data_IF_346134893574
#
_entry.id   IF_346134893574
#
_cell.length_a   1.000
_cell.length_b   1.000
_cell.length_c   1.000
_cell.angle_alpha   90.00
_cell.angle_beta   90.00
_cell.angle_gamma   90.00
#
_symmetry.space_group_name_H-M   'P 1'
#
loop_
_entity.id
_entity.type
_entity.pdbx_description
1 polymer ?
#
# COMPACT_ATOMS: atom_id res chain seq x y z
N UNK A 1 14.83 -36.39 -28.57
CA UNK A 1 16.00 -37.55 -28.88
C UNK A 1 16.87 -37.86 -27.56
N UNK A 2 16.33 -38.80 -26.76
CA UNK A 2 16.86 -39.61 -25.58
C UNK A 2 17.89 -40.56 -25.93
N UNK A 3 19.30 -39.99 -25.49
CA UNK A 3 20.66 -40.49 -25.70
C UNK A 3 20.35 -41.78 -24.90
N UNK A 4 20.81 -42.93 -25.55
CA UNK A 4 21.03 -44.09 -24.45
C UNK A 4 22.40 -44.52 -23.84
N UNK A 5 23.11 -43.22 -23.76
CA UNK A 5 24.40 -42.91 -23.09
C UNK A 5 24.40 -42.80 -22.12
N UNK A 6 24.55 -43.85 -21.35
CA UNK A 6 24.52 -43.65 -19.51
C UNK A 6 25.07 -42.89 -18.99
N UNK A 7 26.63 -41.73 -19.85
CA UNK A 7 27.45 -40.96 -19.14
C UNK A 7 26.47 -39.62 -19.44
N UNK A 8 25.93 -39.33 -20.54
CA UNK A 8 25.19 -38.20 -20.64
C UNK A 8 24.08 -38.20 -20.05
N UNK A 9 23.15 -39.30 -19.38
CA UNK A 9 22.33 -39.08 -18.74
C UNK A 9 22.26 -38.84 -17.09
N UNK A 10 23.68 -39.48 -16.69
CA UNK A 10 23.99 -38.75 -15.33
C UNK A 10 24.17 -37.41 -15.75
N UNK A 11 25.13 -36.84 -16.40
CA UNK A 11 25.14 -35.34 -16.74
C UNK A 11 23.91 -34.40 -16.99
N UNK A 12 22.78 -35.04 -17.51
CA UNK A 12 21.70 -34.28 -17.39
C UNK A 12 20.93 -34.33 -16.00
N UNK A 13 21.21 -35.06 -15.22
CA UNK A 13 20.62 -35.61 -13.42
C UNK A 13 21.89 -34.70 -13.15
N UNK A 14 22.58 -35.42 -13.04
CA UNK A 14 23.46 -33.64 -12.38
C UNK A 14 23.36 -32.49 -12.23
N UNK A 15 22.95 -31.93 -13.67
CA UNK A 15 22.54 -30.30 -13.88
C UNK A 15 21.33 -30.23 -13.56
N UNK A 16 20.49 -31.70 -13.46
CA UNK A 16 19.00 -30.97 -12.77
C UNK A 16 19.09 -31.07 -11.50
N UNK A 17 20.31 -31.70 -10.90
CA UNK A 17 20.37 -31.56 -9.38
C UNK A 17 21.14 -30.54 -8.90
N UNK A 18 21.94 -30.10 -9.60
CA UNK A 18 22.75 -28.27 -9.44
C UNK A 18 21.46 -27.38 -9.58
N UNK A 19 20.69 -27.29 -10.80
CA UNK A 19 19.82 -26.64 -10.93
C UNK A 19 18.96 -26.88 -9.59
N UNK A 20 18.80 -27.68 -9.29
CA UNK A 20 17.94 -27.86 -7.84
C UNK A 20 18.15 -27.34 -6.43
N UNK A 21 19.16 -27.76 -6.74
CA UNK A 21 20.39 -27.69 -5.16
C UNK A 21 21.10 -26.37 -4.90
N UNK A 22 21.47 -25.54 -6.34
CA UNK A 22 21.52 -24.14 -6.47
C UNK A 22 20.13 -23.06 -6.14
N UNK A 23 18.67 -23.83 -6.73
CA UNK A 23 17.78 -22.90 -6.85
C UNK A 23 17.66 -22.53 -8.26
N UNK A 24 16.70 -23.56 -8.62
CA UNK A 24 16.84 -22.85 -10.11
C UNK A 24 15.99 -21.67 -9.52
N UNK A 25 16.44 -20.30 -10.51
CA UNK A 25 16.37 -19.16 -10.14
C UNK A 25 14.55 -18.95 -9.98
N UNK A 26 13.95 -19.31 -9.25
CA UNK A 26 12.34 -19.60 -9.65
C UNK A 26 11.74 -18.19 -10.22
N UNK A 27 11.78 -17.76 -11.37
CA UNK A 27 11.31 -16.50 -11.78
C UNK A 27 10.17 -16.18 -11.31
N UNK A 28 10.23 -14.91 -10.87
CA UNK A 28 8.94 -14.02 -10.63
C UNK A 28 7.63 -14.25 -11.39
N UNK A 29 6.30 -15.06 -10.76
CA UNK A 29 5.41 -14.84 -11.62
C UNK A 29 4.57 -13.71 -11.20
N UNK A 30 3.27 -13.41 -12.05
CA UNK A 30 2.02 -12.66 -11.60
C UNK A 30 1.44 -13.02 -10.29
N UNK A 31 1.32 -14.54 -10.34
CA UNK A 31 0.35 -15.59 -9.85
C UNK A 31 1.54 -15.41 -8.09
N UNK A 32 2.26 -14.89 -8.11
CA UNK A 32 3.78 -14.91 -7.28
C UNK A 32 3.03 -13.71 -6.62
N UNK A 33 2.89 -12.58 -6.86
CA UNK A 33 2.38 -11.00 -6.54
C UNK A 33 1.13 -11.44 -6.44
N UNK A 34 0.59 -11.82 -6.96
CA UNK A 34 -1.17 -11.84 -6.38
C UNK A 34 -1.52 -12.30 -5.30
N UNK A 35 -0.40 -13.71 -5.36
CA UNK A 35 -0.90 -14.39 -3.82
C UNK A 35 -0.42 -13.88 -2.39
N UNK A 36 0.72 -13.23 -2.79
CA UNK A 36 1.52 -12.56 -1.67
C UNK A 36 0.66 -11.27 -1.17
N UNK A 37 -0.26 -10.19 -2.04
CA UNK A 37 -0.53 -9.37 -2.37
C UNK A 37 -1.80 -9.67 -1.70
N UNK A 38 -2.65 -10.76 -2.10
CA UNK A 38 -3.76 -11.10 -1.10
C UNK A 38 -3.35 -11.54 0.43
N UNK A 39 -2.33 -12.26 0.67
CA UNK A 39 -2.13 -12.75 1.86
C UNK A 39 -1.56 -11.48 3.16
N UNK A 40 -0.85 -10.47 1.99
CA UNK A 40 -0.45 -9.16 3.24
C UNK A 40 -2.28 -8.33 2.86
N UNK A 41 -3.42 -8.88 2.27
CA UNK A 41 -4.45 -7.67 2.85
C UNK A 41 -5.00 -8.94 3.55
N UNK A 42 -5.24 -9.67 3.57
CA UNK A 42 -5.75 -10.39 4.61
C UNK A 42 -5.51 -10.58 6.23
N UNK A 43 -3.95 -10.29 6.06
CA UNK A 43 -2.90 -10.37 7.27
C UNK A 43 -3.21 -8.68 7.61
N UNK A 44 -3.39 -7.98 7.16
CA UNK A 44 -3.86 -6.33 7.63
C UNK A 44 -5.02 -6.27 7.85
N UNK A 45 -6.27 -6.81 7.66
CA UNK A 45 -7.26 -7.20 7.52
C UNK A 45 -7.70 -7.75 8.92
N UNK A 46 -7.00 -8.71 9.22
CA UNK A 46 -7.11 -10.02 10.52
C UNK A 46 -7.12 -8.31 11.16
N UNK A 47 -5.51 -8.34 10.94
CA UNK A 47 -4.94 -7.64 12.72
C UNK A 47 -5.80 -6.29 13.02
N UNK A 48 -6.31 -5.56 11.49
CA UNK A 48 -7.46 -4.43 12.36
C UNK A 48 -8.66 -5.19 12.82
N UNK A 49 -9.51 -6.19 12.24
CA UNK A 49 -10.48 -6.62 12.96
C UNK A 49 -10.13 -7.13 14.49
N UNK A 50 -8.99 -7.60 14.74
CA UNK A 50 -8.15 -8.17 15.77
C UNK A 50 -8.14 -6.67 16.77
N UNK A 51 -7.72 -5.76 16.33
CA UNK A 51 -7.79 -4.49 16.67
C UNK A 51 -8.88 -3.42 17.20
N UNK A 52 -9.65 -3.90 16.31
CA UNK A 52 -11.19 -2.98 16.74
C UNK A 52 -11.86 -4.10 17.48
N UNK A 53 -11.71 -5.03 18.32
CA UNK A 53 -12.25 -5.66 19.01
C UNK A 53 -11.22 -5.59 20.55
N UNK A 54 -10.06 -5.50 20.69
CA UNK A 54 -9.17 -5.95 21.92
C UNK A 54 -8.86 -4.30 22.20
N UNK A 55 -8.82 -2.87 21.30
CA UNK A 55 -8.38 -1.99 21.48
C UNK A 55 -9.21 -1.38 22.76
N UNK A 56 -8.85 -0.67 23.86
CA UNK A 56 -10.23 0.00 24.39
C UNK A 56 -10.70 1.21 24.33
N UNK A 57 -12.06 2.03 24.22
CA UNK A 57 -12.64 2.79 23.74
C UNK A 57 -11.81 4.18 23.90
N UNK A 58 -11.72 4.32 25.00
CA UNK A 58 -9.98 5.47 25.74
C UNK A 58 -9.12 5.69 24.55
N UNK A 59 -8.66 4.79 24.15
CA UNK A 59 -7.78 4.78 23.15
C UNK A 59 -8.15 5.20 21.56
N UNK A 60 -9.29 5.34 21.10
CA UNK A 60 -9.74 5.08 19.92
C UNK A 60 -9.75 6.70 19.17
N UNK A 61 -9.82 7.76 19.82
CA UNK A 61 -9.93 9.25 19.17
C UNK A 61 -8.72 9.40 19.75
N UNK A 62 -7.61 9.48 20.25
CA UNK A 62 -6.38 9.98 20.29
C UNK A 62 -5.29 8.98 19.22
N UNK A 63 -5.95 7.75 18.97
CA UNK A 63 -5.09 6.83 18.14
C UNK A 63 -6.00 7.43 16.94
N UNK A 64 -6.36 7.51 16.74
CA UNK A 64 -7.48 8.19 15.43
C UNK A 64 -6.45 9.30 14.41
N UNK A 65 -6.88 10.31 15.56
CA UNK A 65 -6.14 11.48 15.15
C UNK A 65 -4.48 11.37 14.92
N UNK A 66 -3.55 10.81 16.15
CA UNK A 66 -2.33 10.26 16.00
C UNK A 66 -2.52 9.24 14.67
N UNK A 67 -3.13 7.87 15.10
CA UNK A 67 -2.51 7.18 13.59
C UNK A 67 -2.79 7.72 12.21
N UNK A 68 -3.76 8.51 11.89
CA UNK A 68 -4.01 8.66 10.63
C UNK A 68 -2.81 10.36 10.27
N UNK A 69 -1.84 10.48 11.12
CA UNK A 69 -0.72 11.27 10.80
C UNK A 69 0.59 9.96 11.03
N UNK A 70 0.54 9.19 11.98
CA UNK A 70 1.66 8.51 12.34
C UNK A 70 1.17 7.15 11.18
N UNK A 71 -0.06 6.98 10.73
CA UNK A 71 0.14 5.49 9.28
C UNK A 71 0.39 6.70 7.93
N UNK A 72 0.39 7.84 7.50
CA UNK A 72 0.66 8.80 6.83
C UNK A 72 2.59 8.50 6.95
N UNK A 73 3.14 9.11 8.34
CA UNK A 73 4.30 9.38 8.51
C UNK A 73 5.01 7.69 8.04
N UNK A 74 4.58 6.83 9.03
CA UNK A 74 4.85 4.95 8.94
C UNK A 74 4.85 5.01 7.26
N UNK A 75 4.02 5.31 6.17
CA UNK A 75 4.21 5.19 4.50
C UNK A 75 4.93 6.01 4.31
N UNK A 76 5.40 6.81 4.75
CA UNK A 76 6.52 7.88 4.20
C UNK A 76 7.69 7.19 4.26
N UNK A 77 8.20 6.85 5.65
CA UNK A 77 9.27 6.37 6.21
C UNK A 77 9.54 4.64 5.06
N UNK A 78 8.29 4.20 4.98
CA UNK A 78 8.88 2.56 4.42
C UNK A 78 8.80 3.26 3.19
N UNK A 79 8.10 4.23 2.18
CA UNK A 79 8.62 4.23 0.81
C UNK A 79 9.63 5.10 0.95
N UNK A 80 10.31 6.03 1.64
CA UNK A 80 11.63 5.98 1.93
C UNK A 80 12.89 5.00 1.60
N UNK A 81 12.01 3.74 2.33
CA UNK A 81 13.19 2.70 2.84
C UNK A 81 12.94 1.97 1.51
N UNK A 82 12.58 2.02 0.31
CA UNK A 82 12.19 0.74 -0.89
C UNK A 82 12.94 -0.59 -1.33
N UNK A 83 13.98 -0.71 -0.59
CA UNK A 83 14.98 -1.41 -0.83
C UNK A 83 14.71 -2.43 -0.32
N UNK A 84 13.87 -2.32 0.49
CA UNK A 84 13.83 -3.64 1.55
C UNK A 84 13.07 -4.94 0.82
N UNK A 85 13.64 -6.12 -0.16
CA UNK A 85 13.07 -7.31 -0.30
C UNK A 85 12.94 -8.48 0.86
N UNK A 86 12.65 -7.85 2.25
CA UNK A 86 13.29 -9.05 3.45
C UNK A 86 11.31 -9.45 3.53
N UNK A 87 10.61 -10.46 3.02
CA UNK A 87 9.91 -10.29 3.87
C UNK A 87 8.89 -10.50 5.40
N UNK A 88 9.83 -10.56 6.07
CA UNK A 88 9.62 -9.99 7.53
C UNK A 88 9.13 -8.43 8.07
N UNK A 89 9.86 -8.06 7.07
CA UNK A 89 9.56 -6.28 7.21
C UNK A 89 8.22 -5.98 6.63
N UNK A 90 8.23 -5.91 5.84
CA UNK A 90 6.72 -6.68 4.60
C UNK A 90 5.61 -6.96 5.87
N UNK A 91 5.63 -7.84 6.33
CA UNK A 91 4.83 -8.48 7.01
C UNK A 91 4.15 -7.62 8.81
N UNK A 92 5.62 -7.41 8.93
CA UNK A 92 5.51 -6.34 10.24
C UNK A 92 5.09 -5.73 10.07
N UNK A 93 5.28 -4.33 9.05
CA UNK A 93 4.54 -3.15 8.50
C UNK A 93 2.90 -3.84 8.08
N UNK A 94 2.66 -5.00 7.37
CA UNK A 94 1.16 -4.91 7.61
C UNK A 94 0.67 -5.34 8.32
N UNK A 95 1.30 -5.79 9.33
CA UNK A 95 0.33 -5.97 11.08
C UNK A 95 0.34 -4.49 11.45
N UNK A 96 0.96 -4.07 11.28
CA UNK A 96 1.36 -2.48 12.14
C UNK A 96 0.25 -1.67 11.61
N UNK A 97 0.05 -1.51 10.20
CA UNK A 97 -0.58 -0.69 9.40
C UNK A 97 -1.79 -1.17 9.88
N UNK A 98 -2.41 -2.70 9.79
CA UNK A 98 -3.63 -3.35 10.36
C UNK A 98 -4.13 -2.53 11.75
N UNK A 99 -3.26 -2.47 12.48
CA UNK A 99 -3.72 -2.04 13.86
C UNK A 99 -4.29 -0.52 13.84
N UNK A 100 -2.92 0.36 13.47
CA UNK A 100 -3.49 1.43 13.15
C UNK A 100 -5.00 1.42 12.11
N UNK A 101 -5.10 0.67 11.38
CA UNK A 101 -6.25 1.06 10.55
C UNK A 101 -7.52 -0.01 11.33
N UNK A 102 -7.37 -0.26 12.06
CA UNK A 102 -8.33 -1.07 12.84
C UNK A 102 -8.96 0.19 13.93
N UNK A 103 -8.01 1.21 14.44
CA UNK A 103 -8.49 1.16 15.77
C UNK A 103 -8.42 3.14 15.06
N UNK A 104 -8.16 3.38 14.04
CA UNK A 104 -9.05 4.41 13.52
C UNK A 104 -10.02 4.58 12.73
N UNK A 105 -10.39 3.26 11.99
CA UNK A 105 -11.38 2.86 11.29
C UNK A 105 -12.87 2.95 12.61
N UNK A 106 -12.85 1.90 13.74
CA UNK A 106 -13.06 2.26 14.30
C UNK A 106 -13.68 3.50 15.22
N UNK A 107 -12.47 4.16 15.75
CA UNK A 107 -13.01 5.94 16.04
C UNK A 107 -13.55 6.78 15.05
N UNK A 108 -13.72 6.52 13.44
CA UNK A 108 -14.64 6.94 12.46
C UNK A 108 -16.06 6.51 12.20
N UNK A 109 -16.23 5.15 12.50
CA UNK A 109 -17.28 4.71 12.77
C UNK A 109 -18.47 5.12 13.64
N UNK A 110 -17.73 5.16 15.02
CA UNK A 110 -18.17 5.80 15.96
C UNK A 110 -19.13 7.32 15.82
N UNK A 111 -18.12 8.07 15.44
CA UNK A 111 -18.46 9.49 15.05
C UNK A 111 -19.67 9.41 13.53
N UNK A 112 -19.53 8.68 12.50
CA UNK A 112 -19.84 8.59 11.35
C UNK A 112 -20.39 7.11 10.79
N UNK A 113 -21.57 6.13 11.35
CA UNK A 113 -21.85 5.16 11.03
C UNK A 113 -21.87 4.40 9.30
N UNK A 114 -21.53 3.72 9.09
CA UNK A 114 -20.90 2.99 7.87
C UNK A 114 -19.92 3.89 6.85
N UNK A 115 -19.37 4.52 7.64
CA UNK A 115 -18.28 4.76 6.97
C UNK A 115 -17.04 3.97 6.25
N UNK A 116 -16.73 3.38 7.22
CA UNK A 116 -15.66 2.40 6.74
C UNK A 116 -16.22 1.22 5.81
N UNK A 117 -17.43 0.86 5.36
CA UNK A 117 -17.52 -0.04 5.19
C UNK A 117 -17.79 0.49 3.35
N UNK A 118 -18.12 1.98 3.35
CA UNK A 118 -18.06 2.65 2.19
C UNK A 118 -16.55 3.12 1.52
N UNK A 119 -15.47 3.26 3.02
CA UNK A 119 -14.91 3.50 2.19
C UNK A 119 -13.52 2.03 1.87
N UNK A 120 -13.61 1.09 2.44
CA UNK A 120 -13.37 0.11 1.81
C UNK A 120 -13.98 -0.24 0.67
N UNK A 121 -15.21 -0.39 -0.23
CA UNK A 121 -15.74 -0.25 -0.93
C UNK A 121 -15.03 0.59 -2.23
N UNK A 122 -14.89 2.13 -1.97
CA UNK A 122 -14.04 2.90 -2.39
C UNK A 122 -12.93 2.31 -3.28
N UNK A 123 -12.46 1.96 -2.10
CA UNK A 123 -10.56 1.24 -1.94
C UNK A 123 -10.50 0.15 -3.27
N UNK A 124 -11.50 -0.77 -3.07
CA UNK A 124 -11.72 -1.80 -4.37
C UNK A 124 -11.74 -1.64 -5.46
N UNK A 125 -12.89 -0.98 -5.41
CA UNK A 125 -13.37 -0.27 -6.63
C UNK A 125 -12.51 0.91 -7.48
N UNK A 126 -12.09 1.89 -6.92
CA UNK A 126 -10.87 2.39 -7.48
C UNK A 126 -9.31 1.60 -8.14
N UNK A 127 -9.14 0.16 -7.02
CA UNK A 127 -8.48 -0.54 -7.52
C UNK A 127 -8.89 -1.38 -8.67
N UNK A 128 -9.47 -2.05 -8.61
CA UNK A 128 -10.25 -2.57 -9.60
C UNK A 128 -10.37 -2.22 -10.85
N UNK A 129 -11.23 -0.80 -10.69
CA UNK A 129 -11.04 0.63 -11.88
C UNK A 129 -9.36 0.34 -12.76
N UNK A 130 -9.02 0.60 -11.67
CA UNK A 130 -7.42 1.22 -12.41
C UNK A 130 -7.09 -0.20 -12.96
N UNK A 131 -7.43 -1.36 -12.63
CA UNK A 131 -6.59 -2.61 -13.01
C UNK A 131 -7.21 -2.98 -14.41
N UNK A 132 -8.51 -2.56 -14.40
CA UNK A 132 -9.30 -2.95 -15.39
C UNK A 132 -8.86 -1.64 -16.44
N UNK A 133 -8.58 -0.86 -16.45
CA UNK A 133 -8.13 0.58 -17.21
C UNK A 133 -6.72 0.34 -18.10
N UNK A 134 -5.52 -0.75 -16.93
CA UNK A 134 -4.58 -0.62 -16.99
C UNK A 134 -4.83 -2.07 -17.91
N UNK A 135 -5.16 -2.75 -17.83
CA UNK A 135 -5.42 -4.65 -18.47
C UNK A 135 -5.92 -4.01 -20.06
N UNK A 136 -6.90 -3.13 -19.53
CA UNK A 136 -7.68 -2.92 -21.17
C UNK A 136 -6.41 -1.88 -21.91
N UNK A 137 -5.43 -1.95 -21.76
CA UNK A 137 -3.90 -1.10 -22.25
C UNK A 137 -4.98 0.36 -22.34
N UNK A 138 -6.00 0.72 -21.72
CA UNK A 138 -6.16 2.51 -21.99
C UNK A 138 -4.73 3.51 -21.17
N UNK A 139 -4.75 3.15 -20.45
CA UNK A 139 -3.50 3.88 -19.60
C UNK A 139 -2.38 3.21 -19.71
N UNK A 140 -1.60 4.01 -20.18
CA UNK A 140 -0.24 3.24 -19.93
C UNK A 140 1.31 4.17 -19.19
N UNK A 141 2.13 3.67 -18.65
CA UNK A 141 2.71 3.80 -17.97
C UNK A 141 3.69 4.81 -18.32
N UNK A 142 3.65 5.90 -18.20
CA UNK A 142 4.87 6.85 -19.31
C UNK A 142 6.00 7.59 -18.14
N UNK A 143 7.00 7.39 -18.28
CA UNK A 143 7.90 8.07 -17.16
C UNK A 143 7.38 9.54 -17.16
N UNK A 144 6.41 10.19 -17.92
CA UNK A 144 6.21 11.79 -17.59
C UNK A 144 4.92 11.42 -16.44
N UNK A 145 4.15 10.59 -16.41
CA UNK A 145 3.36 10.25 -15.26
C UNK A 145 4.09 9.38 -14.20
N UNK A 146 4.98 8.60 -14.16
CA UNK A 146 5.88 8.41 -13.03
C UNK A 146 6.29 9.53 -12.03
N UNK A 147 7.05 10.44 -12.84
CA UNK A 147 7.79 11.56 -12.27
C UNK A 147 6.68 12.81 -11.62
N UNK A 148 5.02 12.76 -12.69
CA UNK A 148 4.16 13.46 -11.90
C UNK A 148 3.71 13.16 -10.64
N UNK A 149 3.19 11.85 -10.22
CA UNK A 149 3.08 10.89 -9.24
C UNK A 149 3.97 10.92 -8.32
N UNK A 150 5.24 10.70 -8.34
CA UNK A 150 5.91 10.20 -7.81
C UNK A 150 6.20 12.37 -6.78
N UNK A 151 6.21 12.95 -7.49
CA UNK A 151 6.38 14.32 -7.41
C UNK A 151 5.33 14.72 -6.27
N UNK A 152 4.00 14.52 -6.61
CA UNK A 152 2.70 14.29 -5.93
C UNK A 152 2.59 14.22 -5.21
N UNK A 153 3.11 12.79 -4.59
CA UNK A 153 3.43 11.89 -3.12
C UNK A 153 4.00 12.35 -2.00
N UNK A 154 5.29 13.07 -2.98
CA UNK A 154 6.37 13.65 -2.42
C UNK A 154 5.79 15.06 -1.92
N UNK A 155 4.97 15.63 -1.99
CA UNK A 155 5.15 16.97 -2.08
C UNK A 155 3.43 17.05 -0.83
N UNK A 156 2.25 15.62 -1.05
CA UNK A 156 1.93 15.16 0.00
C UNK A 156 2.72 14.87 1.12
N UNK A 157 3.77 14.12 0.62
CA UNK A 157 4.69 13.87 2.16
C UNK A 157 5.32 14.65 2.73
N UNK A 158 5.77 16.05 2.28
CA UNK A 158 6.46 17.17 2.74
C UNK A 158 5.18 17.91 3.37
N UNK A 159 3.96 18.70 3.01
CA UNK A 159 2.99 19.24 3.73
C UNK A 159 2.23 18.18 5.14
N UNK A 160 2.74 16.92 4.82
CA UNK A 160 2.25 15.99 5.93
C UNK A 160 3.06 16.44 7.18
N UNK A 161 4.53 16.49 6.81
CA UNK A 161 5.85 16.02 7.43
C UNK A 161 5.76 17.81 8.33
N UNK A 162 5.64 18.75 7.80
CA UNK A 162 5.28 20.34 7.95
C UNK A 162 4.53 20.00 9.40
N UNK A 163 3.20 19.25 8.84
CA UNK A 163 2.16 19.73 9.85
C UNK A 163 2.49 18.56 11.00
N UNK A 164 3.17 17.76 11.10
CA UNK A 164 3.49 16.97 12.23
C UNK A 164 4.10 17.56 12.93
N UNK A 165 5.33 18.61 12.51
CA UNK A 165 6.35 19.23 13.07
C UNK A 165 5.90 20.08 13.83
N UNK A 166 4.89 21.07 13.02
CA UNK A 166 3.99 22.34 13.82
C UNK A 166 3.24 21.26 15.06
N UNK A 167 2.51 20.45 15.06
CA UNK A 167 1.82 19.62 16.19
C UNK A 167 3.15 19.42 17.09
N UNK A 168 4.02 19.09 17.17
CA UNK A 168 5.22 18.30 18.14
C UNK A 168 5.52 19.75 18.75
N UNK A 169 5.39 21.01 18.06
CA UNK A 169 6.29 22.32 18.42
C UNK A 169 5.15 22.98 19.30
N UNK A 170 3.69 23.29 18.41
CA UNK A 170 2.79 23.97 19.28
C UNK A 170 1.27 23.39 19.83
N UNK A 171 1.63 21.91 19.82
CA UNK A 171 0.36 20.68 20.45
C UNK A 171 -0.91 21.46 19.85
N UNK A 172 -1.21 22.46 18.85
CA UNK A 172 -1.90 22.00 17.33
C UNK A 172 -1.51 21.61 15.92
N UNK A 173 -2.21 21.27 15.18
CA UNK A 173 -2.00 20.55 14.06
C UNK A 173 -2.17 22.25 12.98
N UNK A 174 -0.69 22.74 12.70
CA UNK A 174 -0.24 23.54 12.08
C UNK A 174 -0.86 24.06 10.90
N UNK A 175 -1.41 23.12 10.03
CA UNK A 175 -1.59 23.62 8.57
C UNK A 175 -3.55 22.55 8.66
N UNK A 176 -4.28 23.86 8.55
CA UNK A 176 -5.57 23.20 8.36
C UNK A 176 -6.07 22.39 7.51
N UNK A 177 -5.25 21.46 6.80
CA UNK A 177 -5.44 20.62 5.63
C UNK A 177 -5.52 18.89 6.38
N UNK A 178 -5.30 19.16 7.72
CA UNK A 178 -5.24 17.93 8.46
C UNK A 178 -5.95 18.10 9.54
N UNK A 179 -6.62 19.58 10.04
CA UNK A 179 -7.51 19.36 11.13
C UNK A 179 -8.43 18.88 11.25
N UNK A 180 -8.96 17.88 12.10
CA UNK A 180 -10.33 17.50 12.71
C UNK A 180 -10.68 18.25 13.62
N UNK A 181 -10.21 19.50 13.93
CA UNK A 181 -10.98 20.37 15.29
C UNK A 181 -11.26 21.61 14.33
N UNK A 182 -10.29 22.19 13.73
CA UNK A 182 -10.50 23.39 12.70
C UNK A 182 -11.79 23.85 11.44
N UNK A 183 -12.40 24.46 11.36
CA UNK A 183 -13.30 24.84 10.58
C UNK A 183 -13.06 24.18 9.37
N UNK A 184 -13.57 23.28 8.59
CA UNK A 184 -13.27 22.22 7.67
C UNK A 184 -13.03 23.55 6.08
N UNK A 185 -12.45 23.95 5.91
CA UNK A 185 -12.04 24.90 4.81
C UNK A 185 -12.16 24.26 3.49
N UNK A 186 -12.48 24.33 2.02
CA UNK A 186 -12.55 24.24 0.94
C UNK A 186 -10.99 23.37 0.81
N UNK A 187 -9.93 23.27 1.26
CA UNK A 187 -8.51 23.14 0.88
C UNK A 187 -8.67 21.78 1.17
N UNK A 188 -8.81 20.71 2.50
CA UNK A 188 -8.44 19.68 3.06
C UNK A 188 -9.73 18.96 1.64
N UNK A 189 -10.43 19.24 0.83
CA UNK A 189 -11.16 18.18 0.33
C UNK A 189 -10.61 17.91 -0.70
N UNK A 190 -9.84 19.30 -1.57
CA UNK A 190 -8.90 19.66 -2.86
C UNK A 190 -7.72 18.77 -2.85
N UNK A 191 -7.13 18.72 -1.56
CA UNK A 191 -5.81 17.80 -1.52
C UNK A 191 -6.59 16.32 -1.10
N UNK A 192 -7.26 16.12 -0.77
CA UNK A 192 -7.58 14.38 -0.55
C UNK A 192 -8.30 14.20 -1.80
N UNK A 193 -8.90 14.66 -2.75
CA UNK A 193 -9.33 14.36 -4.31
C UNK A 193 -7.96 14.13 -5.09
N UNK A 194 -6.83 14.91 -4.87
CA UNK A 194 -6.03 14.99 -5.87
C UNK A 194 -4.95 13.87 -5.18
N UNK A 195 -4.84 13.95 -3.66
CA UNK A 195 -3.89 12.73 -3.26
C UNK A 195 -4.72 11.03 -3.68
N UNK A 196 -6.09 10.93 -3.65
CA UNK A 196 -6.84 9.64 -4.13
C UNK A 196 -6.58 9.74 -5.76
N UNK A 197 -6.49 10.75 -6.44
CA UNK A 197 -6.03 10.19 -7.88
C UNK A 197 -4.27 10.40 -8.20
N UNK A 198 -3.62 11.07 -7.14
CA UNK A 198 -2.16 10.38 -7.63
C UNK A 198 -2.17 8.81 -6.92
N UNK A 199 -3.00 8.72 -6.41
CA UNK A 199 -3.13 7.01 -5.61
C UNK A 199 -3.25 5.91 -6.52
N UNK A 200 -4.17 6.34 -6.93
CA UNK A 200 -5.01 6.07 -8.15
C UNK A 200 -3.93 5.46 -9.76
N UNK A 201 -3.26 6.77 -9.95
CA UNK A 201 -2.54 6.56 -10.60
C UNK A 201 -1.08 5.96 -10.35
N UNK A 202 -0.82 5.88 -8.94
CA UNK A 202 0.21 4.65 -8.57
C UNK A 202 0.22 3.33 -8.65
N UNK A 203 -0.95 3.27 -8.61
CA UNK A 203 -1.00 1.91 -9.30
C UNK A 203 -0.98 1.17 -10.45
N UNK A 204 -1.19 2.25 -11.09
CA UNK A 204 -0.68 1.78 -12.70
C UNK A 204 1.28 1.69 -12.84
N UNK A 205 1.30 2.31 -11.76
CA UNK A 205 3.04 2.42 -12.41
C UNK A 205 3.44 0.88 -11.45
N UNK A 206 2.48 0.56 -10.31
CA UNK A 206 2.69 -0.38 -9.45
C UNK A 206 2.86 -1.80 -10.45
N UNK A 207 1.43 -1.87 -11.35
CA UNK A 207 1.05 -2.92 -12.82
C UNK A 207 2.15 -2.76 -13.59
N UNK A 208 2.76 -1.98 -13.92
CA UNK A 208 3.38 -1.58 -14.79
C UNK A 208 4.93 -2.36 -14.21
N UNK A 209 5.39 -1.67 -13.01
CA UNK A 209 6.65 -2.57 -12.17
C UNK A 209 6.61 -4.59 -11.92
N UNK A 210 5.32 -4.31 -11.93
CA UNK A 210 5.01 -6.16 -11.66
C UNK A 210 5.20 -7.20 -12.87
N UNK A 211 4.39 -6.08 -14.34
CA UNK A 211 4.36 -6.72 -15.49
C UNK A 211 6.23 -6.50 -16.12
N UNK A 212 6.83 -5.77 -15.92
CA UNK A 212 8.21 -5.59 -16.37
C UNK A 212 9.29 -6.24 -15.39
N UNK A 213 9.24 -6.53 -14.10
CA UNK A 213 9.49 -7.76 -13.20
C UNK A 213 9.16 -8.97 -13.67
N UNK A 214 7.87 -9.13 -14.17
CA UNK A 214 7.84 -10.83 -15.24
C UNK A 214 8.95 -10.90 -16.35
N UNK A 215 8.37 -10.12 -16.39
CA UNK A 215 8.74 -10.08 -18.12
C UNK A 215 10.59 -10.00 -18.44
N UNK A 216 11.01 -9.25 -16.98
CA UNK A 216 12.63 -9.54 -16.90
C UNK A 216 13.23 -10.86 -16.03
N UNK A 217 12.18 -11.33 -15.92
CA UNK A 217 12.85 -12.77 -15.04
C UNK A 217 13.40 -12.75 -13.72
N UNK A 218 12.99 -11.45 -13.01
CA UNK A 218 13.73 -11.39 -11.69
C UNK A 218 12.96 -12.65 -10.62
N UNK A 219 14.20 -12.58 -9.81
CA UNK A 219 14.41 -13.48 -8.68
C UNK A 219 12.87 -13.46 -7.95
N UNK A 220 12.27 -14.76 -7.34
CA UNK A 220 10.94 -14.35 -6.70
C UNK A 220 10.54 -13.88 -5.52
N UNK A 221 11.88 -13.30 -4.76
CA UNK A 221 12.11 -12.45 -4.16
C UNK A 221 11.44 -10.87 -3.89
N UNK A 222 11.96 -10.90 -5.69
CA UNK A 222 11.04 -9.31 -5.98
C UNK A 222 9.31 -9.23 -6.26
N UNK A 223 8.43 -10.40 -5.87
CA UNK A 223 7.64 -10.65 -5.39
C UNK A 223 6.93 -9.66 -4.42
N UNK A 224 8.03 -9.92 -3.67
CA UNK A 224 7.73 -9.25 -2.00
C UNK A 224 7.54 -7.73 -2.11
N UNK A 225 8.58 -7.59 -2.73
CA UNK A 225 8.77 -5.83 -3.55
C UNK A 225 7.00 -5.32 -4.14
N UNK A 226 6.87 -6.24 -5.19
CA UNK A 226 5.73 -5.67 -6.00
C UNK A 226 4.49 -5.99 -5.10
N UNK A 227 4.22 -6.80 -4.45
CA UNK A 227 3.03 -7.23 -3.27
C UNK A 227 2.94 -5.72 -2.48
N UNK A 228 4.51 -5.98 -1.99
CA UNK A 228 4.30 -4.64 -0.93
C UNK A 228 3.88 -3.53 -1.54
N UNK A 229 4.38 -3.03 -2.92
CA UNK A 229 3.66 -1.39 -3.09
C UNK A 229 2.54 -2.00 -3.40
N UNK A 230 1.84 -2.90 -4.52
CA UNK A 230 0.20 -2.65 -3.98
C UNK A 230 -0.42 -2.54 -2.64
N UNK A 231 -0.10 -3.06 -1.87
CA UNK A 231 -0.62 -3.44 -0.48
C UNK A 231 -0.38 -1.76 0.25
N UNK A 232 0.68 -1.10 0.10
CA UNK A 232 0.92 0.29 0.21
C UNK A 232 -0.03 1.55 -0.69
N UNK A 233 -0.04 1.47 -1.67
CA UNK A 233 -0.92 1.98 -2.84
C UNK A 233 -2.67 1.72 -1.90
N UNK A 234 -2.74 0.62 -1.94
CA UNK A 234 -4.40 0.38 -0.96
C UNK A 234 -4.41 0.59 0.16
N UNK A 235 -3.61 0.78 1.18
CA UNK A 235 -3.67 1.41 2.26
C UNK A 235 -3.84 3.05 2.63
N UNK A 236 -2.68 3.54 2.07
CA UNK A 236 -2.71 4.90 1.11
C UNK A 236 -4.12 5.16 0.93
N UNK A 237 -4.61 4.75 -0.45
CA UNK A 237 -6.10 5.03 -0.87
C UNK A 237 -7.18 5.19 0.27
N UNK A 238 -6.85 4.25 1.00
CA UNK A 238 -8.24 3.85 1.86
C UNK A 238 -8.16 4.76 2.75
N UNK A 239 -6.59 5.77 3.62
CA UNK A 239 -6.81 6.44 4.28
C UNK A 239 -7.48 8.00 4.29
N UNK A 240 -7.11 8.02 2.03
CA UNK A 240 -7.33 9.70 1.62
C UNK A 240 -8.85 9.42 1.48
N UNK A 241 -9.66 8.36 0.85
CA UNK A 241 -11.37 7.79 0.90
C UNK A 241 -11.93 8.10 1.82
N UNK A 242 -11.02 7.59 3.64
CA UNK A 242 -11.99 7.61 4.47
C UNK A 242 -12.12 8.78 5.19
N UNK A 243 -11.20 9.91 4.95
CA UNK A 243 -10.72 11.30 5.13
C UNK A 243 -11.22 11.72 4.39
N UNK A 244 -11.68 11.90 3.00
CA UNK A 244 -12.80 11.97 1.98
C UNK A 244 -13.85 12.38 2.65
N UNK A 245 -14.53 11.00 2.87
CA UNK A 245 -15.72 10.88 3.34
C UNK A 245 -15.94 11.16 4.57
N UNK A 246 -14.89 11.38 5.72
CA UNK A 246 -15.31 12.20 6.91
C UNK A 246 -15.48 13.48 6.63
N UNK A 247 -14.72 14.28 5.92
CA UNK A 247 -14.99 15.55 5.68
C UNK A 247 -16.58 16.02 5.38
N UNK A 248 -17.09 15.08 4.31
CA UNK A 248 -18.00 15.37 3.85
C UNK A 248 -19.12 14.78 4.33
N UNK A 249 -19.11 13.82 5.40
CA UNK A 249 -19.77 13.96 6.24
C UNK A 249 -20.73 15.22 7.59
N UNK A 250 -19.12 16.12 7.94
CA UNK A 250 -19.02 17.03 8.79
C UNK A 250 -19.79 18.08 8.62
#
# INVERSE_FOLDING_TARGET
MRSANPVLTRLDDVGRTERQVLGAADTMTVTDVVSRTVGLLLLTGATAAVAWVVVPQAAWIPAALAGSSLASLALVLFISLRQITNPPLIVGYAVLQGVLLGVASRAFELVYPGIVVQAVIGTFGVFLGMALLYRARVVRATPRMARLVAGTLLGILVLSLVNLVTYLFTGRQGLAVYSLTARVGWLPYVFSVVAIIAGAFSFILDFDLVERSVRAGLPRRYAWYCAFGLLVGLIFLYWQILRLLGYARR
#
